data_IF_041205340132
#
_entry.id   IF_041205340132
#
_cell.length_a   1.000
_cell.length_b   1.000
_cell.length_c   1.000
_cell.angle_alpha   90.00
_cell.angle_beta   90.00
_cell.angle_gamma   90.00
#
_symmetry.space_group_name_H-M   'P 1'
#
loop_
_entity.id
_entity.type
_entity.pdbx_description
1 polymer ?
#
# COMPACT_ATOMS: atom_id res chain seq x y z
N UNK A 1 -16.27 20.45 70.55
CA UNK A 1 -15.69 21.31 69.44
C UNK A 1 -16.02 20.62 67.78
N UNK A 2 -16.42 22.01 67.62
CA UNK A 2 -17.15 21.80 65.94
C UNK A 2 -16.08 22.08 65.10
N UNK A 3 -15.79 21.28 64.31
CA UNK A 3 -15.29 21.56 62.59
C UNK A 3 -15.97 21.78 62.04
N UNK A 4 -16.06 22.93 61.14
CA UNK A 4 -16.53 23.43 59.79
C UNK A 4 -15.41 23.08 58.83
N UNK A 5 -16.02 22.31 58.30
CA UNK A 5 -15.40 21.71 56.22
C UNK A 5 -16.06 22.76 55.23
N UNK A 6 -15.80 24.08 54.85
CA UNK A 6 -16.33 24.58 53.27
C UNK A 6 -15.35 24.03 52.74
N UNK A 7 -15.91 24.20 51.49
CA UNK A 7 -15.53 24.27 50.10
C UNK A 7 -15.96 22.57 49.22
N UNK A 8 -17.02 22.64 48.30
CA UNK A 8 -16.65 21.95 46.77
C UNK A 8 -16.45 23.08 46.24
N UNK A 9 -15.73 23.16 45.75
CA UNK A 9 -15.91 24.43 44.35
C UNK A 9 -14.79 23.51 43.58
N UNK A 10 -15.77 24.25 42.18
CA UNK A 10 -15.72 23.73 40.81
C UNK A 10 -15.51 22.61 39.50
N UNK A 11 -16.84 22.28 39.56
CA UNK A 11 -17.18 21.59 38.18
C UNK A 11 -16.06 22.22 37.16
N UNK A 12 -14.77 21.67 36.65
CA UNK A 12 -14.42 22.21 35.19
C UNK A 12 -15.08 21.66 34.12
N UNK A 13 -15.77 22.60 33.50
CA UNK A 13 -16.19 22.16 32.42
C UNK A 13 -15.09 22.16 31.36
N UNK A 14 -14.71 20.95 30.67
CA UNK A 14 -13.80 20.44 29.49
C UNK A 14 -15.04 20.90 28.29
N UNK A 15 -15.15 21.83 27.93
CA UNK A 15 -15.12 22.27 26.45
C UNK A 15 -14.18 21.61 25.52
N UNK A 16 -14.81 20.13 25.18
CA UNK A 16 -14.12 19.71 24.16
C UNK A 16 -13.83 20.08 23.00
N UNK A 17 -12.78 21.29 22.49
CA UNK A 17 -12.13 22.10 21.43
C UNK A 17 -12.53 21.03 20.10
N UNK A 18 -13.46 20.59 19.74
CA UNK A 18 -13.62 19.58 18.36
C UNK A 18 -13.12 20.35 17.66
N UNK A 19 -11.70 20.29 17.45
CA UNK A 19 -11.09 20.78 15.91
C UNK A 19 -11.55 20.01 14.77
N UNK A 20 -12.45 20.70 14.09
CA UNK A 20 -13.07 19.79 12.59
C UNK A 20 -11.71 19.31 12.25
N UNK A 21 -12.07 17.85 11.82
CA UNK A 21 -11.13 16.88 11.22
C UNK A 21 -10.51 17.92 9.94
N UNK A 22 -9.31 17.95 9.05
CA UNK A 22 -9.19 18.53 8.18
C UNK A 22 -9.49 17.86 6.47
N UNK A 23 -11.16 18.51 6.39
CA UNK A 23 -11.46 18.57 5.16
C UNK A 23 -10.69 17.98 4.38
N UNK A 24 -11.08 16.39 3.94
CA UNK A 24 -10.05 15.39 3.31
C UNK A 24 -10.57 15.51 1.49
N UNK A 25 -9.88 16.46 0.88
CA UNK A 25 -10.17 16.44 -0.53
C UNK A 25 -9.95 15.18 -0.99
N UNK A 26 -11.00 15.05 -1.56
CA UNK A 26 -11.65 13.49 -2.54
C UNK A 26 -10.87 13.92 -3.81
N UNK A 27 -9.60 13.86 -3.82
CA UNK A 27 -8.97 12.94 -5.29
C UNK A 27 -9.73 12.44 -6.06
N UNK A 28 -10.02 13.09 -7.16
CA UNK A 28 -10.55 11.35 -7.76
C UNK A 28 -9.35 10.58 -8.67
N UNK A 29 -9.57 9.66 -8.89
CA UNK A 29 -8.35 8.40 -9.41
C UNK A 29 -7.87 9.39 -10.86
N UNK A 30 -6.52 9.60 -11.19
CA UNK A 30 -6.36 9.06 -12.79
C UNK A 30 -7.60 8.39 -13.14
N UNK A 31 -7.88 8.84 -15.01
CA UNK A 31 -8.82 8.39 -15.97
C UNK A 31 -8.25 6.90 -16.25
N UNK A 32 -8.90 5.68 -16.11
CA UNK A 32 -8.56 4.46 -16.68
C UNK A 32 -7.80 4.80 -18.20
N UNK A 33 -6.84 4.18 -18.45
CA UNK A 33 -6.28 4.32 -19.84
C UNK A 33 -5.60 2.74 -20.41
N UNK A 34 -5.14 2.01 -19.42
CA UNK A 34 -4.85 1.12 -19.94
C UNK A 34 -5.82 -0.22 -19.69
N UNK A 35 -6.01 -0.93 -20.55
CA UNK A 35 -6.84 -2.17 -21.25
C UNK A 35 -6.50 -3.27 -20.26
N UNK A 36 -6.86 -4.17 -20.00
CA UNK A 36 -7.16 -5.20 -19.62
C UNK A 36 -8.09 -6.39 -20.28
N UNK A 37 -7.69 -7.02 -21.09
CA UNK A 37 -8.16 -8.04 -22.06
C UNK A 37 -8.76 -9.35 -21.43
N UNK A 38 -7.65 -9.93 -20.80
CA UNK A 38 -7.54 -11.08 -20.16
C UNK A 38 -6.93 -11.47 -18.88
N UNK A 39 -7.48 -12.04 -17.84
CA UNK A 39 -7.00 -12.49 -16.79
C UNK A 39 -5.63 -12.94 -16.35
N UNK A 40 -4.85 -11.91 -15.54
CA UNK A 40 -3.59 -12.09 -15.24
C UNK A 40 -2.29 -11.72 -16.06
N UNK A 41 -3.09 -10.29 -17.20
CA UNK A 41 -2.65 -9.70 -17.70
C UNK A 41 -1.20 -9.01 -17.51
N UNK A 42 -0.34 -8.89 -17.89
CA UNK A 42 1.32 -8.13 -17.58
C UNK A 42 0.29 -6.71 -17.30
N UNK A 43 0.78 -5.83 -16.29
CA UNK A 43 0.46 -4.51 -15.78
C UNK A 43 2.11 -3.96 -15.36
N UNK A 44 2.93 -2.57 -15.91
CA UNK A 44 3.51 -2.09 -15.36
C UNK A 44 3.24 -1.75 -14.40
N UNK A 45 4.09 -1.30 -13.28
CA UNK A 45 4.03 -0.62 -11.91
C UNK A 45 3.51 1.24 -12.63
N UNK A 46 4.34 1.54 -13.43
CA UNK A 46 4.48 2.97 -13.86
C UNK A 46 3.02 3.30 -14.27
N UNK A 47 2.21 1.97 -15.18
CA UNK A 47 1.16 2.60 -15.06
C UNK A 47 -0.35 2.14 -14.65
N UNK A 48 0.32 1.25 -13.46
CA UNK A 48 -1.04 0.63 -12.40
C UNK A 48 -1.93 1.54 -12.00
N UNK A 49 -1.98 2.44 -12.01
CA UNK A 49 -2.64 3.78 -11.53
C UNK A 49 -3.93 3.78 -12.30
N UNK A 50 -3.36 3.77 -13.53
CA UNK A 50 -4.63 3.91 -14.54
C UNK A 50 -5.35 2.53 -15.04
N UNK A 51 -5.13 1.74 -13.92
CA UNK A 51 -5.48 0.27 -14.65
C UNK A 51 -6.95 0.39 -14.02
N UNK A 52 -8.07 -0.61 -14.40
CA UNK A 52 -9.13 -0.91 -14.00
C UNK A 52 -8.73 -1.61 -11.98
N UNK A 53 -9.87 -0.92 -11.47
CA UNK A 53 -9.50 -1.69 -10.18
C UNK A 53 -10.31 -2.84 -10.22
N UNK A 54 -10.63 -4.21 -9.76
CA UNK A 54 -10.90 -5.36 -9.91
C UNK A 54 -10.44 -5.96 -11.09
N UNK A 55 -9.76 -5.77 -12.00
CA UNK A 55 -8.93 -6.68 -12.84
C UNK A 55 -7.66 -7.13 -11.91
N UNK A 56 -7.97 -8.62 -12.69
CA UNK A 56 -6.71 -9.84 -12.63
C UNK A 56 -5.74 -9.15 -13.27
N UNK A 57 -4.80 -8.88 -12.37
CA UNK A 57 -3.47 -8.59 -13.21
C UNK A 57 -2.04 -9.43 -12.69
N UNK A 58 -1.25 -9.16 -13.56
CA UNK A 58 0.36 -9.99 -12.98
C UNK A 58 1.24 -8.71 -12.92
N UNK A 59 1.79 -8.59 -12.04
CA UNK A 59 2.69 -7.62 -11.96
C UNK A 59 4.42 -8.08 -11.38
N UNK A 60 4.93 -7.49 -12.58
CA UNK A 60 6.76 -7.40 -12.28
C UNK A 60 7.11 -6.37 -11.21
N UNK A 61 7.83 -6.54 -10.40
CA UNK A 61 9.01 -5.04 -9.56
C UNK A 61 9.99 -5.73 -8.71
N UNK A 62 10.85 -4.31 -8.52
CA UNK A 62 11.69 -4.85 -7.36
C UNK A 62 11.34 -4.98 -6.47
N UNK A 63 11.98 -6.16 -5.84
CA UNK A 63 11.55 -6.10 -4.27
C UNK A 63 12.12 -5.14 -3.17
N UNK A 64 11.75 -4.02 -2.60
CA UNK A 64 12.21 -3.35 -1.55
C UNK A 64 12.09 -3.74 -0.50
N UNK A 65 10.78 -4.25 0.30
CA UNK A 65 10.94 -4.77 1.70
C UNK A 65 9.67 -5.46 2.24
N UNK A 66 9.11 -6.01 2.93
CA UNK A 66 8.14 -6.32 3.59
C UNK A 66 7.83 -5.35 4.86
N UNK A 67 6.97 -5.15 4.69
CA UNK A 67 6.26 -4.59 6.30
C UNK A 67 6.47 -5.38 7.37
N UNK A 68 6.56 -5.05 8.48
CA UNK A 68 5.75 -5.07 9.79
C UNK A 68 4.48 -6.10 9.63
N UNK A 69 4.06 -6.79 10.17
CA UNK A 69 2.57 -7.15 9.99
C UNK A 69 1.49 -6.45 11.32
N UNK A 70 1.15 -5.50 10.27
CA UNK A 70 -0.07 -4.77 10.97
C UNK A 70 -1.41 -5.09 10.77
N UNK A 71 -2.00 -5.42 12.06
CA UNK A 71 -3.31 -6.25 11.86
C UNK A 71 -3.51 -7.56 11.34
N UNK A 72 -2.74 -7.93 11.18
CA UNK A 72 -2.36 -9.59 10.80
C UNK A 72 -2.23 -9.45 8.85
N UNK A 73 -2.03 -8.43 8.42
CA UNK A 73 -1.22 -8.55 7.16
C UNK A 73 -0.46 -8.63 6.89
N UNK A 74 0.07 -8.80 5.54
CA UNK A 74 1.33 -8.62 5.41
C UNK A 74 1.82 -8.67 3.97
N UNK A 75 2.33 -7.01 3.83
CA UNK A 75 2.38 -6.55 2.97
C UNK A 75 3.86 -6.75 2.45
N UNK A 76 4.25 -6.92 0.60
CA UNK A 76 4.99 -6.70 0.33
C UNK A 76 5.42 -5.53 -0.77
N UNK A 77 6.28 -4.93 -0.69
CA UNK A 77 6.76 -3.73 -1.85
C UNK A 77 7.64 -3.85 -2.61
N UNK A 78 6.76 -3.84 -4.59
CA UNK A 78 7.37 -3.99 -5.22
C UNK A 78 7.50 -2.46 -6.08
N UNK A 79 8.57 -2.06 -6.41
CA UNK A 79 8.91 -0.86 -7.01
C UNK A 79 9.31 -1.10 -8.01
N UNK A 80 8.80 0.18 -9.25
CA UNK A 80 9.54 0.34 -10.48
C UNK A 80 10.71 1.06 -9.99
N UNK A 81 11.68 1.56 -11.16
CA UNK A 81 13.10 3.05 -10.96
C UNK A 81 12.38 4.58 -11.20
N UNK A 82 11.34 4.33 -11.18
CA UNK A 82 10.73 5.81 -11.61
C UNK A 82 10.55 6.25 -10.18
N UNK A 83 10.16 5.71 -9.00
CA UNK A 83 9.58 5.77 -8.02
C UNK A 83 8.16 5.07 -7.17
N UNK A 84 7.65 4.79 -8.22
CA UNK A 84 6.08 4.53 -8.65
C UNK A 84 6.14 2.75 -7.83
N UNK A 85 4.95 2.06 -7.11
CA UNK A 85 4.86 1.31 -6.57
C UNK A 85 3.63 0.55 -6.52
N UNK A 86 3.66 -1.26 -6.25
CA UNK A 86 2.61 -1.62 -5.77
C UNK A 86 2.82 -2.17 -4.90
N UNK A 87 1.45 -2.29 -3.94
CA UNK A 87 1.59 -2.97 -2.44
C UNK A 87 0.95 -4.39 -2.85
N UNK A 88 1.51 -5.59 -2.51
CA UNK A 88 1.36 -7.04 -2.79
C UNK A 88 0.34 -7.56 -1.38
N UNK A 89 -0.32 -7.86 -1.36
CA UNK A 89 -1.07 -7.64 0.13
C UNK A 89 -1.44 -9.11 0.24
N UNK A 90 -1.49 -9.81 1.34
CA UNK A 90 -1.56 -11.20 1.69
C UNK A 90 -2.30 -11.28 2.78
N UNK A 91 -4.35 -11.15 2.96
CA UNK A 91 -4.74 -10.30 4.37
C UNK A 91 -4.84 -11.98 5.05
N UNK A 92 -5.14 -11.23 6.44
CA UNK A 92 -5.09 -12.45 7.69
C UNK A 92 -6.10 -13.83 7.24
N UNK A 93 -6.90 -13.74 6.56
CA UNK A 93 -7.77 -14.80 6.30
C UNK A 93 -7.19 -15.44 5.20
N UNK A 94 -5.81 -15.23 4.48
CA UNK A 94 -5.61 -16.08 3.91
C UNK A 94 -3.98 -17.05 4.39
N UNK A 95 -4.41 -17.53 5.19
CA UNK A 95 -3.08 -18.02 6.17
C UNK A 95 -1.62 -18.50 5.13
N UNK A 96 -2.30 -19.18 4.21
CA UNK A 96 -1.12 -20.57 3.75
C UNK A 96 -0.13 -19.18 2.57
N UNK A 97 -0.57 -18.44 1.95
CA UNK A 97 -0.81 -17.52 1.32
C UNK A 97 0.48 -16.17 2.16
N UNK A 98 -0.15 -16.04 3.52
CA UNK A 98 0.70 -15.34 4.20
C UNK A 98 2.42 -16.04 4.38
N UNK A 99 2.35 -17.33 4.96
CA UNK A 99 3.29 -18.41 5.30
C UNK A 99 4.30 -18.53 4.25
N UNK A 100 3.77 -18.74 2.84
CA UNK A 100 5.04 -18.89 1.55
C UNK A 100 5.26 -17.58 1.44
N UNK A 101 4.59 -16.41 1.27
CA UNK A 101 5.53 -15.30 1.48
C UNK A 101 6.48 -14.88 2.85
N UNK A 102 6.36 -15.24 3.77
CA UNK A 102 7.17 -15.66 4.91
C UNK A 102 8.54 -16.68 4.60
N UNK A 103 7.87 -17.33 3.95
CA UNK A 103 9.42 -18.85 3.78
C UNK A 103 9.94 -18.08 2.36
N UNK A 104 9.46 -17.02 1.65
CA UNK A 104 10.56 -16.32 1.01
C UNK A 104 11.21 -15.49 1.07
N UNK A 105 12.37 -15.84 0.96
CA UNK A 105 13.93 -14.70 0.94
C UNK A 105 13.97 -14.65 0.15
N UNK A 106 13.29 -12.86 -0.17
CA UNK A 106 13.39 -12.04 -0.75
C UNK A 106 14.82 -10.89 -0.53
N UNK A 107 15.43 -10.50 -2.04
CA UNK A 107 16.49 -9.47 -1.48
C UNK A 107 15.99 -8.44 -1.87
N UNK A 108 16.53 -6.86 -1.69
CA UNK A 108 16.46 -5.76 -2.11
C UNK A 108 17.16 -6.17 -3.48
N UNK A 109 16.10 -5.44 -4.45
CA UNK A 109 16.61 -5.30 -5.75
C UNK A 109 16.19 -6.95 -6.43
N UNK A 110 16.00 -8.05 -5.96
CA UNK A 110 15.55 -9.11 -6.61
C UNK A 110 13.77 -8.93 -7.39
N UNK A 111 13.85 -9.05 -8.82
CA UNK A 111 12.70 -8.70 -9.41
C UNK A 111 11.33 -10.26 -9.10
N UNK A 112 10.37 -9.70 -8.37
CA UNK A 112 9.71 -10.24 -8.03
C UNK A 112 8.18 -10.21 -9.22
N UNK A 113 7.54 -11.25 -9.71
CA UNK A 113 6.37 -11.64 -9.67
C UNK A 113 5.14 -11.68 -8.97
N UNK A 114 3.89 -10.85 -8.98
CA UNK A 114 2.85 -11.26 -7.91
C UNK A 114 1.66 -11.08 -8.87
N UNK A 115 0.81 -12.04 -8.69
CA UNK A 115 -0.98 -11.92 -9.35
C UNK A 115 -1.84 -12.07 -8.69
N UNK A 116 -2.84 -11.55 -8.98
CA UNK A 116 -3.62 -11.01 -8.27
C UNK A 116 -5.24 -9.81 -8.47
N UNK A 117 -6.13 -9.17 -8.11
CA UNK A 117 -6.91 -8.36 -8.12
C UNK A 117 -6.46 -7.27 -7.56
N UNK A 118 -6.23 -6.17 -9.13
CA UNK A 118 -6.02 -4.85 -8.57
C UNK A 118 -7.18 -4.14 -7.69
N UNK A 119 -6.48 -3.75 -6.54
CA UNK A 119 -7.47 -2.74 -5.77
C UNK A 119 -6.98 -1.04 -5.21
N UNK A 120 -7.27 -0.45 -4.60
CA UNK A 120 -7.02 1.14 -4.11
C UNK A 120 -7.37 0.77 -2.67
N UNK A 121 -5.87 1.59 -1.93
CA UNK A 121 -6.39 1.99 -0.96
C UNK A 121 -6.12 3.77 -0.68
N UNK A 122 -7.28 4.25 -0.73
CA UNK A 122 -8.28 5.71 -0.68
C UNK A 122 -7.40 6.53 1.04
N UNK A 123 -7.23 5.67 1.91
CA UNK A 123 -6.70 6.43 3.19
C UNK A 123 -5.06 6.72 2.88
N UNK A 124 -4.32 5.76 1.69
CA UNK A 124 -3.22 6.09 2.26
C UNK A 124 -2.65 7.04 0.60
N UNK A 125 -3.19 8.50 0.72
CA UNK A 125 -2.04 8.86 -0.53
C UNK A 125 -1.21 9.15 -0.48
N UNK A 126 -0.07 9.41 -1.68
CA UNK A 126 1.52 9.99 -1.54
C UNK A 126 1.07 10.85 -3.09
N UNK A 127 2.48 11.64 -3.35
CA UNK A 127 2.97 12.67 -4.68
C UNK A 127 2.37 11.56 -5.74
N UNK A 128 2.75 10.51 -5.86
CA UNK A 128 3.19 9.65 -7.07
C UNK A 128 1.25 9.39 -7.01
N UNK A 129 0.48 8.37 -6.01
CA UNK A 129 -0.81 8.26 -5.75
C UNK A 129 -1.49 9.19 -5.00
N UNK A 130 -1.94 10.05 -5.73
CA UNK A 130 -2.41 11.20 -4.82
C UNK A 130 -4.10 10.55 -4.30
N UNK A 131 -4.98 9.84 -5.63
CA UNK A 131 -6.05 9.19 -5.08
C UNK A 131 -6.14 7.78 -4.18
N UNK A 132 -5.10 7.61 -3.58
CA UNK A 132 -4.69 6.44 -2.93
C UNK A 132 -3.56 5.37 -3.36
N UNK A 133 -3.27 4.30 -3.01
CA UNK A 133 -2.25 3.61 -3.38
C UNK A 133 -2.58 2.34 -4.04
N UNK A 134 -1.88 1.65 -4.92
CA UNK A 134 -2.37 0.35 -5.69
C UNK A 134 -1.84 -0.61 -5.25
N UNK A 135 -2.96 -1.49 -5.02
CA UNK A 135 -2.32 -2.82 -4.31
C UNK A 135 -2.66 -3.85 -5.36
N UNK A 136 -2.43 -5.16 -4.69
CA UNK A 136 -2.60 -6.62 -5.35
C UNK A 136 -3.28 -7.24 -4.16
N UNK A 137 -5.17 -6.89 -3.76
CA UNK A 137 -5.54 -7.96 -2.92
C UNK A 137 -6.64 -8.60 -3.61
N UNK A 138 -7.22 -9.43 -3.43
CA UNK A 138 -6.41 -10.56 -3.06
C UNK A 138 -4.94 -11.07 -3.72
N UNK A 139 -4.35 -11.38 -3.64
CA UNK A 139 -3.06 -11.78 -4.22
C UNK A 139 -3.01 -13.42 -4.18
N UNK A 140 -2.62 -13.50 -5.70
CA UNK A 140 -3.23 -15.03 -5.62
C UNK A 140 -1.40 -16.02 -6.42
N UNK A 141 -0.63 -15.36 -6.09
CA UNK A 141 0.54 -15.80 -6.79
C UNK A 141 1.73 -14.75 -6.40
N UNK A 142 2.82 -15.10 -5.72
CA UNK A 142 4.03 -14.31 -5.75
C UNK A 142 5.31 -15.13 -5.72
N UNK A 143 5.99 -15.33 -6.60
CA UNK A 143 7.31 -15.57 -6.90
C UNK A 143 8.85 -14.46 -7.65
N UNK A 144 9.82 -15.60 -7.23
CA UNK A 144 10.91 -14.76 -7.72
C UNK A 144 10.79 -14.66 -8.97
N UNK A 145 10.84 -13.63 -10.34
CA UNK A 145 11.07 -13.90 -11.41
C UNK A 145 12.08 -13.97 -11.94
N UNK A 146 12.06 -15.13 -12.91
CA UNK A 146 13.46 -15.61 -13.56
C UNK A 146 13.10 -15.59 -14.60
N UNK A 147 12.56 -14.89 -15.61
CA UNK A 147 12.12 -14.17 -17.04
C UNK A 147 13.18 -12.98 -17.53
N UNK A 148 13.52 -12.70 -18.59
CA UNK A 148 13.76 -11.61 -19.02
C UNK A 148 13.71 -10.13 -18.25
N UNK A 149 13.93 -8.42 -17.95
CA UNK A 149 13.85 -8.06 -17.36
C UNK A 149 12.68 -6.98 -17.93
N UNK A 150 11.86 -6.99 -18.06
CA UNK A 150 10.90 -6.04 -18.73
C UNK A 150 11.46 -4.56 -18.88
N UNK A 151 10.82 -3.95 -20.10
CA UNK A 151 11.28 -3.21 -20.95
C UNK A 151 11.07 -1.63 -19.95
N UNK A 152 9.83 -2.25 -19.08
CA UNK A 152 9.61 -0.48 -18.18
C UNK A 152 10.57 -0.86 -16.87
N UNK A 153 10.70 -1.70 -17.13
CA UNK A 153 11.66 -1.63 -15.45
C UNK A 153 13.36 -1.81 -15.74
N UNK A 154 14.20 -0.75 -15.27
CA UNK A 154 15.33 -0.91 -15.03
C UNK A 154 16.27 -0.69 -13.79
N UNK A 155 16.88 -0.99 -13.26
CA UNK A 155 17.43 -1.32 -12.11
C UNK A 155 17.92 -0.20 -12.05
N UNK A 156 17.90 1.34 -11.85
CA UNK A 156 18.77 2.44 -11.24
C UNK A 156 18.53 2.70 -9.38
N UNK A 157 19.73 2.43 -9.14
CA UNK A 157 19.57 2.37 -7.34
C UNK A 157 18.69 3.71 -7.12
N UNK A 158 18.13 2.90 -5.97
CA UNK A 158 16.63 3.77 -5.96
C UNK A 158 17.47 4.52 -4.35
N UNK A 159 17.32 5.58 -4.50
CA UNK A 159 17.95 6.35 -3.19
C UNK A 159 16.58 6.62 -2.09
N UNK A 160 17.10 6.33 -1.35
CA UNK A 160 16.62 6.14 0.10
C UNK A 160 15.17 6.86 0.66
N UNK A 161 14.60 8.10 -0.23
CA UNK A 161 13.53 8.73 -0.10
C UNK A 161 11.97 8.69 -0.22
N UNK A 162 11.58 7.17 -1.15
CA UNK A 162 10.16 7.18 -1.36
C UNK A 162 8.83 7.18 -0.16
N UNK A 163 9.57 7.32 1.11
CA UNK A 163 8.44 6.88 2.11
C UNK A 163 8.47 8.00 3.33
N UNK A 164 9.44 9.05 3.04
CA UNK A 164 9.47 9.73 3.71
C UNK A 164 8.63 11.16 3.41
N UNK A 165 7.02 11.68 4.19
CA UNK A 165 6.71 12.57 3.94
C UNK A 165 5.28 12.21 4.25
N UNK A 166 4.66 11.29 5.71
CA UNK A 166 3.49 11.78 6.13
C UNK A 166 3.48 13.62 6.37
N UNK A 167 2.71 14.05 6.10
CA UNK A 167 2.05 15.51 6.53
C UNK A 167 1.14 15.22 7.34
#
# INVERSE_FOLDING_TARGET
MRFSATAALCAALFIASVTPAPAQRSIKPPPVTVAVSYPGQYVSIATIDRTPVGADVTVIGYFSHKSPETDGDLQVFLIDHKGSFVVVEAPRIYRDMKWHIRSLHLHRNELVVARGTLTRQFDKPTDNYPAGWMEINLVTSIERYTGDEPDDLHYTQVVHGLFVHTR
#
